data_IF_251994512927
#
_entry.id   IF_251994512927
#
_cell.length_a   1.000
_cell.length_b   1.000
_cell.length_c   1.000
_cell.angle_alpha   90.00
_cell.angle_beta   90.00
_cell.angle_gamma   90.00
#
_symmetry.space_group_name_H-M   'P 1'
#
loop_
_entity.id
_entity.type
_entity.pdbx_description
1 polymer ?
#
# COMPACT_ATOMS: atom_id res chain seq x y z
N UNK A 1 -21.59 -18.65 -46.18
CA UNK A 1 -22.91 -18.97 -45.02
C UNK A 1 -22.83 -20.21 -43.99
N UNK A 2 -22.20 -19.76 -42.94
CA UNK A 2 -21.76 -21.00 -41.73
C UNK A 2 -21.91 -19.81 -40.33
N UNK A 3 -23.30 -19.97 -40.18
CA UNK A 3 -23.22 -19.28 -38.53
C UNK A 3 -23.01 -20.27 -37.60
N UNK A 4 -22.13 -19.77 -37.45
CA UNK A 4 -21.15 -20.14 -36.12
C UNK A 4 -21.89 -19.47 -34.46
N UNK A 5 -23.09 -19.99 -34.12
CA UNK A 5 -23.39 -19.57 -32.58
C UNK A 5 -22.43 -19.61 -31.35
N UNK A 6 -22.04 -18.84 -30.71
CA UNK A 6 -21.62 -18.80 -29.90
C UNK A 6 -22.04 -19.12 -28.67
N UNK A 7 -21.27 -19.81 -27.79
CA UNK A 7 -22.02 -20.45 -26.49
C UNK A 7 -22.34 -20.00 -25.06
N UNK A 8 -23.43 -20.18 -25.44
CA UNK A 8 -24.51 -19.63 -23.58
C UNK A 8 -23.95 -20.40 -22.80
N UNK A 9 -23.52 -19.30 -21.36
CA UNK A 9 -22.93 -19.64 -20.35
C UNK A 9 -24.20 -20.13 -19.34
N UNK A 10 -23.08 -21.30 -19.05
CA UNK A 10 -23.88 -22.24 -17.94
C UNK A 10 -24.24 -21.90 -16.37
N UNK A 11 -25.03 -22.52 -15.72
CA UNK A 11 -25.72 -22.27 -14.58
C UNK A 11 -24.91 -21.44 -13.21
N UNK A 12 -24.84 -20.38 -13.04
CA UNK A 12 -24.25 -19.80 -11.55
C UNK A 12 -24.50 -20.94 -10.42
N UNK A 13 -23.32 -21.16 -9.61
CA UNK A 13 -23.37 -22.02 -8.71
C UNK A 13 -24.10 -21.21 -7.48
N UNK A 14 -25.01 -21.35 -7.10
CA UNK A 14 -25.39 -20.78 -5.96
C UNK A 14 -24.72 -21.16 -4.33
N UNK A 15 -23.99 -20.15 -3.82
CA UNK A 15 -22.77 -20.46 -2.60
C UNK A 15 -23.98 -21.02 -0.85
N UNK A 16 -23.78 -21.52 -0.42
CA UNK A 16 -24.67 -22.23 0.75
C UNK A 16 -24.26 -20.64 1.44
N UNK A 17 -25.75 -20.45 2.01
CA UNK A 17 -25.64 -19.99 3.15
C UNK A 17 -24.98 -20.19 4.51
N UNK A 18 -24.34 -19.01 5.08
CA UNK A 18 -24.35 -19.29 6.59
C UNK A 18 -24.98 -19.29 7.43
N UNK A 19 -24.91 -20.23 8.63
CA UNK A 19 -25.83 -20.02 9.41
C UNK A 19 -25.87 -19.11 10.55
N UNK A 20 -27.03 -18.85 11.01
CA UNK A 20 -27.18 -17.84 11.95
C UNK A 20 -27.14 -17.66 13.41
N UNK A 21 -25.71 -17.22 13.70
CA UNK A 21 -25.25 -17.72 15.46
C UNK A 21 -26.21 -16.94 16.05
N UNK A 22 -27.04 -17.13 16.13
CA UNK A 22 -27.51 -16.55 17.39
C UNK A 22 -26.81 -16.67 19.25
N UNK A 23 -26.67 -15.03 19.10
CA UNK A 23 -25.67 -15.07 20.59
C UNK A 23 -26.50 -14.64 21.91
N UNK A 24 -27.26 -15.68 21.96
CA UNK A 24 -28.37 -15.17 23.20
C UNK A 24 -27.39 -15.73 24.44
N UNK A 25 -27.76 -14.96 25.71
CA UNK A 25 -26.94 -15.30 26.62
C UNK A 25 -26.15 -14.37 27.86
N UNK A 26 -26.47 -13.66 28.39
CA UNK A 26 -25.82 -12.49 28.91
C UNK A 26 -25.85 -13.20 30.26
N UNK A 27 -24.68 -13.73 31.06
CA UNK A 27 -25.45 -13.61 32.60
C UNK A 27 -25.26 -12.87 33.39
N UNK A 28 -25.82 -12.89 34.49
CA UNK A 28 -26.43 -11.85 35.36
C UNK A 28 -25.48 -11.51 36.07
N UNK A 29 -25.56 -10.02 36.40
CA UNK A 29 -24.89 -8.87 37.57
C UNK A 29 -24.41 -10.04 38.70
N UNK A 30 -23.51 -9.70 39.20
CA UNK A 30 -22.40 -9.83 40.16
C UNK A 30 -22.72 -8.89 40.79
N UNK A 31 -22.73 -8.76 42.48
CA UNK A 31 -22.84 -7.70 43.21
C UNK A 31 -21.57 -6.75 43.68
N UNK A 32 -21.84 -5.44 43.89
CA UNK A 32 -20.64 -4.67 43.49
C UNK A 32 -19.53 -4.78 44.70
N UNK A 33 -18.32 -4.78 44.61
CA UNK A 33 -17.50 -4.24 45.14
C UNK A 33 -17.18 -3.12 44.78
N UNK A 34 -17.14 -2.19 45.97
CA UNK A 34 -17.07 -0.89 45.92
C UNK A 34 -15.05 -0.51 46.19
N UNK A 35 -14.06 -1.11 45.26
CA UNK A 35 -12.65 -0.82 44.92
C UNK A 35 -12.56 0.53 45.26
N UNK A 36 -12.72 1.41 46.20
CA UNK A 36 -12.41 3.22 45.85
C UNK A 36 -11.08 3.14 46.00
N UNK A 37 -10.59 3.50 44.28
CA UNK A 37 -9.58 3.79 44.23
C UNK A 37 -9.27 4.25 42.55
N UNK A 38 -9.55 5.72 41.68
CA UNK A 38 -9.75 5.95 40.70
C UNK A 38 -8.75 5.44 39.84
N UNK A 39 -8.77 4.51 38.75
CA UNK A 39 -7.15 3.25 37.90
C UNK A 39 -6.23 4.37 37.88
N UNK A 40 -4.96 4.73 37.91
CA UNK A 40 -3.82 5.46 37.03
C UNK A 40 -4.38 5.10 35.58
N UNK A 41 -4.36 6.06 34.94
CA UNK A 41 -5.08 5.96 33.55
C UNK A 41 -3.92 4.80 32.79
N UNK A 42 -3.93 3.88 32.92
CA UNK A 42 -3.01 2.97 31.86
C UNK A 42 -3.08 3.71 30.53
N UNK A 43 -1.62 4.02 30.19
CA UNK A 43 -1.61 4.51 28.94
C UNK A 43 -2.17 3.99 28.01
N UNK A 44 -2.71 4.91 27.03
CA UNK A 44 -3.39 4.24 25.74
C UNK A 44 -2.42 3.53 24.59
N UNK A 45 -2.05 2.49 24.92
CA UNK A 45 -1.29 1.83 23.99
C UNK A 45 -1.51 2.62 22.42
N UNK A 46 -0.39 2.80 21.86
CA UNK A 46 -0.98 3.02 20.74
C UNK A 46 -0.86 2.21 19.40
N UNK A 47 -2.17 2.64 18.84
CA UNK A 47 -3.73 1.53 18.24
C UNK A 47 -2.53 0.91 17.17
N UNK A 48 -1.53 1.17 16.86
CA UNK A 48 -0.71 0.86 15.78
C UNK A 48 0.61 0.04 16.32
N UNK A 49 0.52 -0.16 17.85
CA UNK A 49 1.97 -1.30 18.46
C UNK A 49 1.52 -2.09 17.53
N UNK A 50 2.49 -3.31 17.42
CA UNK A 50 3.64 -3.30 17.68
C UNK A 50 4.89 -1.77 16.54
N UNK A 51 3.91 -1.40 15.66
CA UNK A 51 4.84 -1.04 14.31
C UNK A 51 5.72 0.56 14.56
N UNK A 52 6.56 0.52 13.93
CA UNK A 52 7.51 1.88 14.53
C UNK A 52 7.41 2.78 13.45
N UNK A 53 6.93 2.40 11.79
CA UNK A 53 6.58 3.40 11.01
C UNK A 53 5.61 2.35 9.95
N UNK A 54 5.42 3.47 9.31
CA UNK A 54 4.54 3.23 7.78
C UNK A 54 5.02 3.29 6.78
N UNK A 55 5.29 2.22 5.59
CA UNK A 55 5.37 2.66 4.14
C UNK A 55 4.37 2.90 3.59
N UNK A 56 3.90 4.06 3.06
CA UNK A 56 2.89 3.81 1.66
C UNK A 56 3.36 3.75 0.49
N UNK A 57 3.13 2.81 0.20
CA UNK A 57 3.58 2.09 -0.79
C UNK A 57 3.03 2.16 -2.16
N UNK A 58 3.63 2.79 -3.13
CA UNK A 58 3.00 3.09 -4.37
C UNK A 58 3.45 2.80 -5.35
N UNK A 59 2.73 3.27 -6.97
CA UNK A 59 3.68 2.50 -8.17
C UNK A 59 4.62 3.65 -8.61
N UNK A 60 4.47 5.38 -7.82
CA UNK A 60 4.99 6.29 -8.19
C UNK A 60 4.75 6.48 -9.87
N UNK A 61 5.57 7.72 -10.57
CA UNK A 61 5.49 8.18 -11.49
C UNK A 61 5.82 9.63 -11.90
N UNK A 62 6.40 10.15 -13.43
CA UNK A 62 7.17 11.05 -13.51
C UNK A 62 6.80 12.61 -13.13
N UNK A 63 8.37 13.03 -12.70
CA UNK A 63 7.67 14.58 -11.74
C UNK A 63 7.84 15.41 -12.76
N UNK A 64 8.31 15.40 -13.68
CA UNK A 64 8.31 16.42 -14.87
C UNK A 64 8.56 15.88 -16.33
N UNK A 65 8.55 16.49 -17.46
CA UNK A 65 8.78 15.96 -18.86
C UNK A 65 10.00 14.99 -19.33
N UNK A 66 11.19 15.70 -18.44
CA UNK A 66 12.07 14.75 -18.65
C UNK A 66 12.49 13.10 -18.21
N UNK A 67 11.47 12.91 -16.96
CA UNK A 67 11.29 11.82 -16.26
C UNK A 67 10.73 11.12 -16.91
N UNK A 68 9.55 10.96 -18.09
CA UNK A 68 9.06 10.11 -18.42
C UNK A 68 9.61 8.94 -19.06
N UNK A 69 10.44 9.32 -20.07
CA UNK A 69 11.39 8.02 -20.35
C UNK A 69 11.91 7.23 -19.82
N UNK A 70 12.83 7.24 -18.42
CA UNK A 70 13.23 6.95 -17.51
C UNK A 70 12.45 6.36 -16.62
N UNK A 71 11.29 6.71 -16.37
CA UNK A 71 10.47 5.83 -15.73
C UNK A 71 9.59 4.91 -16.29
N UNK A 72 9.29 5.36 -17.82
CA UNK A 72 8.61 4.02 -18.31
C UNK A 72 9.85 2.78 -18.51
N UNK A 73 10.81 3.01 -18.80
CA UNK A 73 11.71 1.74 -19.03
C UNK A 73 12.18 1.46 -17.25
N UNK A 74 12.00 1.73 -16.60
CA UNK A 74 12.07 1.38 -15.60
C UNK A 74 10.74 0.35 -14.96
N UNK A 75 9.88 1.31 -15.46
CA UNK A 75 8.27 0.45 -15.22
C UNK A 75 7.61 -0.57 -16.09
N UNK A 76 8.87 -0.71 -17.11
CA UNK A 76 8.61 -1.53 -18.32
C UNK A 76 9.93 -2.90 -18.04
N UNK A 77 10.62 -2.48 -17.03
CA UNK A 77 11.88 -3.34 -16.93
C UNK A 77 11.68 -4.97 -16.75
N UNK A 78 12.55 -5.92 -17.58
CA UNK A 78 12.26 -7.35 -17.70
C UNK A 78 10.96 -7.53 -18.73
N UNK A 79 10.04 -6.38 -19.78
CA UNK A 79 9.07 -7.06 -20.21
C UNK A 79 9.70 -7.20 -21.45
N UNK A 80 10.51 -6.40 -22.37
CA UNK A 80 11.36 -6.88 -23.41
C UNK A 80 10.26 -5.71 -24.44
N UNK A 81 9.92 -4.57 -23.71
CA UNK A 81 9.42 -3.55 -24.78
C UNK A 81 10.23 -2.88 -25.37
N UNK A 82 10.33 -2.74 -26.77
CA UNK A 82 11.18 -2.00 -27.27
C UNK A 82 11.57 -0.33 -26.83
N UNK A 83 12.03 0.33 -26.91
CA UNK A 83 12.42 1.60 -26.34
C UNK A 83 11.74 2.81 -27.46
N UNK A 84 11.57 2.11 -28.96
CA UNK A 84 10.86 2.93 -29.65
C UNK A 84 9.57 3.07 -29.37
N UNK A 85 9.01 1.68 -28.79
CA UNK A 85 7.02 1.95 -28.23
C UNK A 85 7.09 2.75 -27.09
N UNK A 86 8.16 3.23 -26.12
CA UNK A 86 8.45 3.80 -25.23
C UNK A 86 8.36 4.79 -25.31
N UNK A 87 8.97 5.87 -26.53
CA UNK A 87 9.31 6.73 -27.04
C UNK A 87 7.85 7.19 -27.26
N UNK A 88 7.45 6.57 -28.28
CA UNK A 88 6.12 6.58 -29.07
C UNK A 88 4.68 7.08 -27.98
N UNK A 89 4.60 6.41 -26.58
CA UNK A 89 3.93 6.51 -25.97
C UNK A 89 4.23 7.62 -24.68
N UNK A 90 5.28 8.04 -24.56
CA UNK A 90 5.73 8.98 -23.85
C UNK A 90 5.25 10.11 -24.34
N UNK A 91 4.94 10.54 -25.52
CA UNK A 91 3.87 11.20 -26.10
C UNK A 91 2.70 12.23 -25.61
N UNK A 92 2.07 10.73 -25.00
CA UNK A 92 0.55 10.79 -24.36
C UNK A 92 1.01 11.30 -23.01
N UNK A 93 2.06 11.19 -21.90
CA UNK A 93 2.21 12.10 -20.96
C UNK A 93 2.69 13.30 -21.10
N UNK A 94 3.46 13.89 -22.36
CA UNK A 94 4.29 15.21 -22.88
C UNK A 94 2.69 15.75 -23.28
N UNK A 95 1.49 15.23 -23.74
CA UNK A 95 0.25 15.85 -23.95
C UNK A 95 -0.41 16.28 -22.73
N UNK A 96 -0.03 16.17 -21.48
CA UNK A 96 -0.71 16.51 -20.00
C UNK A 96 0.33 16.85 -19.71
N UNK A 97 1.61 17.81 -20.15
CA UNK A 97 2.02 17.87 -18.87
C UNK A 97 3.88 17.87 -18.38
N UNK A 98 3.99 16.24 -18.70
CA UNK A 98 4.72 15.26 -18.80
C UNK A 98 4.83 14.53 -17.44
N UNK A 99 4.24 15.17 -16.57
CA UNK A 99 4.02 14.92 -15.22
C UNK A 99 2.56 14.30 -14.64
N UNK A 100 2.95 13.18 -13.61
CA UNK A 100 2.00 12.04 -12.91
C UNK A 100 1.34 13.09 -11.43
N UNK A 101 0.32 13.44 -12.09
CA UNK A 101 -0.25 13.50 -10.26
C UNK A 101 -0.51 12.68 -9.07
N UNK A 102 -0.14 11.42 -9.23
CA UNK A 102 0.36 10.28 -8.19
C UNK A 102 1.34 10.69 -7.27
N UNK A 103 2.39 11.31 -7.47
CA UNK A 103 3.06 11.92 -6.81
C UNK A 103 2.87 12.89 -5.29
N UNK A 104 2.03 13.73 -5.99
CA UNK A 104 1.28 14.78 -5.59
C UNK A 104 0.14 13.76 -4.63
N UNK A 105 -0.88 13.28 -5.28
CA UNK A 105 -1.93 12.65 -4.36
C UNK A 105 -0.95 11.82 -3.40
N UNK A 106 -0.38 10.73 -3.82
CA UNK A 106 0.23 10.31 -2.36
C UNK A 106 1.06 10.95 -1.05
N UNK A 107 1.39 11.97 -1.61
CA UNK A 107 2.13 12.89 -0.89
C UNK A 107 0.70 13.42 0.24
N UNK A 108 -0.47 14.12 -0.58
CA UNK A 108 -1.98 14.57 0.18
C UNK A 108 -1.91 13.49 1.20
N UNK A 109 -2.25 12.27 0.79
CA UNK A 109 -2.51 11.04 1.33
C UNK A 109 -2.01 10.69 2.61
N UNK A 110 -0.70 10.83 2.33
CA UNK A 110 0.67 10.91 3.59
C UNK A 110 -0.27 11.45 4.75
N UNK A 111 -0.08 12.97 3.87
CA UNK A 111 -0.52 13.86 5.17
C UNK A 111 -1.57 13.89 5.66
N UNK A 112 -2.52 13.84 5.09
CA UNK A 112 -4.22 12.96 5.85
C UNK A 112 -4.24 12.44 6.78
N UNK A 113 -3.24 10.99 6.67
CA UNK A 113 -2.79 9.76 7.15
C UNK A 113 -2.30 10.02 8.29
N UNK A 114 -1.52 10.89 8.15
CA UNK A 114 -0.75 11.28 9.65
C UNK A 114 -1.30 11.84 9.91
N UNK A 115 -2.04 12.98 9.91
CA UNK A 115 -2.71 13.94 11.09
C UNK A 115 -4.28 12.80 11.57
N UNK A 116 -4.93 11.89 10.67
CA UNK A 116 -5.58 11.25 11.17
C UNK A 116 -5.04 9.96 12.48
N UNK A 117 -3.99 9.84 12.49
CA UNK A 117 -3.00 9.04 13.41
C UNK A 117 -2.79 10.27 14.42
N UNK A 118 -2.54 10.98 14.26
CA UNK A 118 -2.25 11.59 15.45
C UNK A 118 -3.63 12.16 16.37
N UNK A 119 -4.25 12.46 15.80
CA UNK A 119 -5.52 12.67 16.13
C UNK A 119 -6.43 11.33 17.36
N UNK A 120 -5.53 10.23 16.46
CA UNK A 120 -5.60 8.70 17.74
C UNK A 120 -4.59 8.61 18.70
N UNK A 121 -3.82 9.17 18.53
CA UNK A 121 -2.71 9.39 19.72
C UNK A 121 -1.33 8.60 19.21
N UNK A 122 -1.12 8.37 17.70
CA UNK A 122 -0.46 7.61 17.35
C UNK A 122 0.87 8.54 16.23
N UNK A 123 2.01 8.45 16.84
CA UNK A 123 2.96 9.04 16.68
C UNK A 123 3.82 8.95 15.24
N UNK A 124 3.84 7.10 14.62
CA UNK A 124 4.52 6.80 13.78
C UNK A 124 4.52 7.88 12.91
N UNK A 125 5.70 7.43 11.92
CA UNK A 125 6.06 7.88 11.07
C UNK A 125 5.70 7.58 9.29
N UNK A 126 4.94 8.54 8.73
CA UNK A 126 4.47 7.84 7.59
C UNK A 126 5.54 8.38 5.94
N UNK A 127 5.90 7.23 5.63
CA UNK A 127 7.00 7.82 4.33
C UNK A 127 6.40 7.02 3.13
N UNK A 128 6.18 7.71 2.29
CA UNK A 128 6.57 6.81 0.60
C UNK A 128 7.66 6.26 -0.20
N UNK A 129 6.97 5.10 -0.29
CA UNK A 129 8.46 4.19 -1.36
C UNK A 129 7.52 4.14 -2.51
N UNK A 130 8.49 4.17 -3.92
CA UNK A 130 7.13 4.34 -4.90
C UNK A 130 8.33 2.71 -5.46
N UNK A 131 7.45 2.03 -6.69
CA UNK A 131 7.93 0.94 -7.10
C UNK A 131 8.64 1.20 -8.59
N UNK A 132 8.66 2.02 -9.19
CA UNK A 132 8.96 2.89 -10.78
C UNK A 132 9.63 4.03 -10.52
N UNK A 133 9.48 4.25 -9.74
CA UNK A 133 10.13 5.86 -9.49
C UNK A 133 10.81 6.24 -8.03
N UNK A 134 11.51 7.87 -8.13
CA UNK A 134 11.89 8.03 -6.92
C UNK A 134 10.97 8.76 -5.90
N UNK A 135 10.88 8.55 -4.74
CA UNK A 135 11.76 7.58 -4.04
C UNK A 135 11.61 6.23 -4.31
N UNK A 136 12.75 5.13 -4.50
CA UNK A 136 12.07 3.95 -4.14
C UNK A 136 11.79 3.32 -2.96
N UNK A 137 11.25 1.88 -3.18
CA UNK A 137 10.98 1.42 -1.43
C UNK A 137 11.88 1.07 -0.81
N UNK A 138 13.16 1.11 -1.50
CA UNK A 138 14.64 0.38 -0.97
C UNK A 138 15.21 1.97 -0.59
N UNK A 139 15.40 2.75 -0.65
CA UNK A 139 15.41 3.87 -0.46
C UNK A 139 14.74 4.39 0.97
N UNK A 140 13.47 4.48 0.30
CA UNK A 140 12.58 4.65 2.29
C UNK A 140 12.74 3.32 3.29
N UNK A 141 13.01 2.10 2.42
CA UNK A 141 13.41 1.38 3.74
C UNK A 141 14.43 1.36 4.65
N UNK A 142 15.30 1.85 3.82
CA UNK A 142 17.15 2.66 4.27
C UNK A 142 16.48 3.75 5.22
N UNK A 143 16.10 4.97 4.83
CA UNK A 143 16.07 5.63 5.49
C UNK A 143 15.04 5.44 6.75
N UNK A 144 13.98 4.47 6.70
CA UNK A 144 13.14 4.17 7.88
C UNK A 144 14.64 3.32 9.22
N UNK A 145 15.14 2.43 8.65
CA UNK A 145 15.78 1.53 9.19
C UNK A 145 17.21 1.99 9.66
N UNK A 146 17.72 3.27 8.96
CA UNK A 146 18.83 4.64 9.43
C UNK A 146 17.99 5.10 10.99
N UNK A 147 16.77 5.81 10.75
CA UNK A 147 15.89 6.05 11.55
C UNK A 147 15.88 4.91 13.00
N UNK A 148 16.21 4.28 12.80
CA UNK A 148 15.91 3.10 14.36
C UNK A 148 14.58 1.90 13.99
N UNK A 149 13.76 1.76 12.90
CA UNK A 149 12.47 1.55 12.70
C UNK A 149 13.11 -0.28 12.30
N UNK A 150 11.71 -1.20 12.91
CA UNK A 150 12.60 -2.15 12.85
C UNK A 150 11.29 -3.23 12.31
N UNK A 151 9.89 -2.77 12.63
CA UNK A 151 8.56 -3.26 12.48
C UNK A 151 7.87 -2.28 11.40
N UNK A 152 7.63 -2.33 10.12
CA UNK A 152 7.24 -1.65 9.23
C UNK A 152 5.94 -1.89 8.70
N UNK A 153 4.75 -1.54 8.87
CA UNK A 153 3.63 -1.70 8.34
C UNK A 153 3.70 -0.84 6.84
N UNK A 154 3.50 -2.03 6.07
CA UNK A 154 3.22 -1.72 4.69
C UNK A 154 2.21 -1.52 3.82
N UNK A 155 1.79 -0.52 3.44
CA UNK A 155 0.28 0.09 2.93
C UNK A 155 0.32 0.20 1.56
N UNK A 156 0.05 -0.67 0.36
CA UNK A 156 -0.04 -0.04 -0.46
C UNK A 156 -1.24 0.14 -1.11
N UNK A 157 -0.90 1.31 -2.21
CA UNK A 157 -1.66 2.86 -2.41
C UNK A 157 -3.21 1.84 -3.54
N UNK A 158 -3.28 0.08 -4.05
CA UNK A 158 -3.31 -0.48 -4.95
C UNK A 158 -4.74 -0.55 -4.36
N UNK A 159 -5.78 0.41 -5.39
CA UNK A 159 -7.36 -0.28 -5.47
C UNK A 159 -7.87 -1.62 -5.01
N UNK A 160 -7.50 -2.49 -6.17
CA UNK A 160 -8.38 -3.84 -6.44
C UNK A 160 -7.06 -5.10 -6.55
N UNK A 161 -7.68 -6.12 -6.50
CA UNK A 161 -6.94 -7.15 -5.95
C UNK A 161 -6.22 -7.65 -7.43
N UNK A 162 -5.14 -7.76 -7.66
CA UNK A 162 -5.11 -8.23 -8.51
C UNK A 162 -2.86 -9.00 -8.47
N UNK A 163 -2.58 -9.50 -9.19
CA UNK A 163 -1.19 -9.20 -9.23
C UNK A 163 -0.59 -8.45 -9.15
N UNK A 164 -0.40 -7.56 -10.31
CA UNK A 164 0.45 -6.45 -10.23
C UNK A 164 0.04 -5.38 -9.00
N UNK A 165 -1.60 -5.47 -8.58
CA UNK A 165 -1.67 -4.63 -7.27
C UNK A 165 -1.61 -5.28 -6.42
N UNK A 166 -0.91 -6.51 -5.54
CA UNK A 166 -0.70 -7.24 -4.32
C UNK A 166 0.56 -7.96 -4.59
N UNK A 167 0.24 -8.79 -5.60
CA UNK A 167 1.67 -9.95 -5.12
C UNK A 167 2.72 -9.17 -5.68
N UNK A 168 2.77 -8.16 -6.77
CA UNK A 168 4.30 -7.69 -7.33
C UNK A 168 4.49 -6.80 -6.39
N UNK A 169 4.00 -6.14 -5.27
CA UNK A 169 3.70 -4.75 -4.45
C UNK A 169 4.89 -5.80 -3.21
N UNK A 170 4.71 -6.83 -2.38
CA UNK A 170 4.72 -7.87 -1.77
C UNK A 170 6.66 -8.15 -2.41
N UNK A 171 5.96 -8.84 -3.49
CA UNK A 171 7.50 -9.06 -4.44
C UNK A 171 8.78 -8.23 -4.31
N UNK A 172 8.28 -7.01 -4.76
CA UNK A 172 8.93 -5.74 -5.12
C UNK A 172 9.49 -5.30 -3.08
N UNK A 173 9.12 -5.45 -2.37
CA UNK A 173 8.87 -5.07 -0.85
C UNK A 173 10.27 -6.35 -0.47
N UNK A 174 10.14 -7.47 -1.21
CA UNK A 174 10.89 -8.24 0.09
C UNK A 174 12.33 -8.31 -0.82
N UNK A 175 12.17 -7.98 -1.82
CA UNK A 175 13.64 -7.75 -2.65
C UNK A 175 14.23 -6.55 -2.08
N UNK A 176 13.73 -5.68 -1.87
CA UNK A 176 13.95 -4.13 -0.88
C UNK A 176 14.01 -4.97 0.32
N UNK A 177 13.54 -5.37 1.20
CA UNK A 177 13.98 -5.94 2.59
C UNK A 177 15.40 -6.80 1.99
N UNK A 178 15.60 -7.69 1.22
CA UNK A 178 17.02 -8.34 1.15
C UNK A 178 17.92 -7.72 1.05
N UNK A 179 17.68 -6.36 -0.27
CA UNK A 179 19.23 -5.33 -0.19
C UNK A 179 19.37 -4.74 0.94
N UNK A 180 18.26 -4.56 1.75
CA UNK A 180 18.80 -4.18 2.92
C UNK A 180 19.43 -4.99 4.31
N UNK A 181 19.20 -6.19 4.25
CA UNK A 181 19.94 -7.36 5.02
C UNK A 181 21.55 -7.86 4.31
N UNK A 182 21.52 -7.36 2.95
CA UNK A 182 22.58 -7.49 2.52
C UNK A 182 23.74 -6.43 2.44
N UNK A 183 23.17 -5.35 3.01
CA UNK A 183 23.97 -4.31 2.94
C UNK A 183 24.30 -3.83 1.68
N UNK A 184 23.82 -3.82 0.73
CA UNK A 184 23.86 -3.37 -0.92
C UNK A 184 22.97 -1.81 -0.77
N UNK A 185 24.32 -0.89 -1.47
CA UNK A 185 23.38 0.04 -1.77
C UNK A 185 22.47 0.03 -3.00
#
# INVERSE_FOLDING_TARGET
MTDTAAPVPGPTQEAPARPDARLDARPDTLPGADLGGAPASVPALDPLAPYDAILLQSYGGPRRPEDVLPFMRNATAGRGVPDSRLVEVSGHYQSVGGASPINARNAELRDALQARLAERGSTLPIIVGNRNWHPFVSQALRELADAGARRVLALPTAAFGSYSGCRQYREDLAGAVSLLADGAD
#
